data_IF_374001551258
#
_entry.id   IF_374001551258
#
_cell.length_a   1.000
_cell.length_b   1.000
_cell.length_c   1.000
_cell.angle_alpha   90.00
_cell.angle_beta   90.00
_cell.angle_gamma   90.00
#
_symmetry.space_group_name_H-M   'P 1'
#
loop_
_entity.id
_entity.type
_entity.pdbx_description
1 polymer ?
#
# COMPACT_ATOMS: atom_id res chain seq x y z
N UNK A 1 42.50 8.87 -7.47
CA UNK A 1 41.20 8.24 -8.72
C UNK A 1 40.17 9.36 -8.42
N UNK A 2 39.70 10.17 -8.52
CA UNK A 2 38.77 11.19 -8.07
C UNK A 2 37.47 10.74 -8.20
N UNK A 3 36.52 11.23 -7.45
CA UNK A 3 35.33 11.42 -7.27
C UNK A 3 33.69 11.56 -8.39
N UNK A 4 33.36 9.88 -8.85
CA UNK A 4 32.46 9.85 -9.85
C UNK A 4 31.32 10.18 -9.23
N UNK A 5 31.30 10.12 -7.74
CA UNK A 5 29.94 10.61 -6.84
C UNK A 5 29.24 11.24 -6.71
N UNK A 6 29.20 12.54 -7.15
CA UNK A 6 28.45 13.59 -6.71
C UNK A 6 26.84 13.63 -7.59
N UNK A 7 27.18 13.04 -9.19
CA UNK A 7 26.08 13.21 -10.21
C UNK A 7 25.37 12.02 -10.09
N UNK A 8 25.19 10.98 -9.53
CA UNK A 8 24.46 9.86 -9.73
C UNK A 8 23.59 10.21 -7.94
N UNK A 9 24.30 10.75 -6.91
CA UNK A 9 23.66 10.91 -5.87
C UNK A 9 22.52 12.04 -6.20
N UNK A 10 22.65 13.16 -7.18
CA UNK A 10 21.63 14.58 -7.72
C UNK A 10 20.64 13.96 -8.00
N UNK A 11 21.37 12.91 -9.74
CA UNK A 11 20.08 12.75 -10.21
C UNK A 11 19.30 11.35 -9.51
N UNK A 12 19.60 10.57 -8.29
CA UNK A 12 18.81 10.28 -7.39
C UNK A 12 18.13 11.01 -6.78
N UNK A 13 18.47 11.95 -6.14
CA UNK A 13 17.69 12.75 -5.14
C UNK A 13 16.77 13.44 -6.10
N UNK A 14 16.88 14.17 -7.29
CA UNK A 14 15.56 14.47 -7.88
C UNK A 14 14.47 13.20 -8.31
N UNK A 15 15.02 12.61 -8.96
CA UNK A 15 14.39 11.07 -8.71
C UNK A 15 13.68 10.48 -8.08
N UNK A 16 14.05 10.47 -6.24
CA UNK A 16 12.89 10.21 -5.25
C UNK A 16 12.12 11.33 -4.86
N UNK A 17 12.31 12.52 -5.53
CA UNK A 17 11.83 13.77 -4.71
C UNK A 17 10.98 13.50 -5.70
N UNK A 18 10.87 13.45 -7.25
CA UNK A 18 9.67 12.93 -7.93
C UNK A 18 8.84 11.95 -7.64
N UNK A 19 9.54 10.54 -7.31
CA UNK A 19 8.46 9.40 -6.35
C UNK A 19 7.82 9.73 -5.58
N UNK A 20 8.26 10.27 -4.39
CA UNK A 20 7.91 10.31 -3.47
C UNK A 20 6.40 11.46 -3.69
N UNK A 21 6.53 12.47 -4.95
CA UNK A 21 5.52 13.58 -5.27
C UNK A 21 4.40 12.80 -5.53
N UNK A 22 5.05 11.93 -6.91
CA UNK A 22 3.80 10.88 -7.24
C UNK A 22 2.99 10.00 -6.17
N UNK A 23 3.83 9.62 -5.28
CA UNK A 23 3.57 8.23 -3.83
C UNK A 23 2.29 9.23 -2.70
N UNK A 24 2.58 10.52 -2.74
CA UNK A 24 1.88 11.74 -2.10
C UNK A 24 0.49 11.69 -2.97
N UNK A 25 0.53 12.00 -4.27
CA UNK A 25 -0.53 12.19 -5.32
C UNK A 25 -1.56 10.64 -5.47
N UNK A 26 -0.79 9.41 -5.62
CA UNK A 26 -1.42 8.59 -5.58
C UNK A 26 -1.97 8.02 -4.05
N UNK A 27 -1.57 8.29 -3.17
CA UNK A 27 -1.84 8.29 -1.45
C UNK A 27 -3.28 9.36 -1.32
N UNK A 28 -3.01 10.65 -1.87
CA UNK A 28 -4.26 11.64 -1.91
C UNK A 28 -5.60 11.01 -2.80
N UNK A 29 -5.17 10.26 -3.90
CA UNK A 29 -6.40 10.03 -4.88
C UNK A 29 -7.26 8.55 -4.08
N UNK A 30 -6.27 7.40 -3.41
CA UNK A 30 -6.54 6.57 -2.92
C UNK A 30 -7.37 6.85 -1.76
N UNK A 31 -6.79 7.48 -1.24
CA UNK A 31 -7.65 8.09 0.68
C UNK A 31 -8.99 8.90 -0.20
N UNK A 32 -9.00 9.57 -1.43
CA UNK A 32 -10.54 9.92 -1.57
C UNK A 32 -11.62 9.11 -2.37
N UNK A 33 -11.11 8.41 -3.05
CA UNK A 33 -11.61 6.79 -3.30
C UNK A 33 -12.06 5.64 -2.67
N UNK A 34 -11.15 5.63 -1.33
CA UNK A 34 -11.61 4.72 -0.08
C UNK A 34 -12.63 5.48 0.96
N UNK A 35 -12.89 6.93 0.94
CA UNK A 35 -13.57 7.41 1.53
C UNK A 35 -15.16 7.20 0.89
N UNK A 36 -14.95 7.80 -0.44
CA UNK A 36 -16.07 7.51 -1.30
C UNK A 36 -16.78 6.56 -1.23
N UNK A 37 -15.72 5.01 -1.39
CA UNK A 37 -16.46 4.03 -1.35
C UNK A 37 -17.17 3.46 0.00
N UNK A 38 -16.60 3.63 1.24
CA UNK A 38 -17.06 3.27 2.53
C UNK A 38 -18.46 4.42 2.74
N UNK A 39 -18.52 5.76 1.90
CA UNK A 39 -19.17 6.12 2.42
C UNK A 39 -20.76 5.59 1.45
N UNK A 40 -20.96 5.35 0.58
CA UNK A 40 -21.36 4.44 -0.44
C UNK A 40 -21.74 3.21 0.11
N UNK A 41 -20.59 2.77 0.51
CA UNK A 41 -21.34 0.91 1.27
C UNK A 41 -22.27 1.24 2.60
N UNK A 42 -21.76 2.74 3.46
CA UNK A 42 -23.15 2.96 4.66
C UNK A 42 -24.41 3.39 3.96
N UNK A 43 -24.17 4.09 3.29
CA UNK A 43 -25.54 4.35 2.41
C UNK A 43 -26.59 3.17 2.07
N UNK A 44 -25.89 2.34 0.78
CA UNK A 44 -26.02 0.94 0.82
C UNK A 44 -26.47 -0.16 1.84
N UNK A 45 -26.00 0.12 3.21
CA UNK A 45 -26.29 -1.00 4.13
C UNK A 45 -25.28 -2.27 3.87
N UNK A 46 -24.18 -1.92 2.76
CA UNK A 46 -23.29 -3.40 2.42
C UNK A 46 -22.27 -3.29 3.08
N UNK A 47 -22.20 -3.84 4.05
CA UNK A 47 -21.29 -4.08 5.56
C UNK A 47 -20.39 -4.60 4.89
N UNK A 48 -20.51 -5.90 4.06
CA UNK A 48 -19.00 -6.73 3.64
C UNK A 48 -18.03 -5.68 3.17
N UNK A 49 -18.90 -4.39 2.11
CA UNK A 49 -17.90 -4.09 1.17
C UNK A 49 -17.05 -2.91 2.31
N UNK A 50 -18.09 -2.16 3.00
CA UNK A 50 -17.49 -0.96 4.29
C UNK A 50 -16.47 -2.41 4.92
N UNK A 51 -16.47 -3.24 5.47
CA UNK A 51 -15.72 -3.91 5.95
C UNK A 51 -14.09 -4.41 5.27
N UNK A 52 -14.18 -4.69 3.73
CA UNK A 52 -13.20 -4.84 2.71
C UNK A 52 -12.70 -3.27 2.46
N UNK A 53 -13.68 -2.56 2.52
CA UNK A 53 -12.55 -0.75 2.14
C UNK A 53 -11.75 -0.68 3.45
N UNK A 54 -12.29 -1.07 5.11
CA UNK A 54 -11.54 -0.78 6.11
C UNK A 54 -10.67 -1.22 6.49
N UNK A 55 -10.28 -3.05 5.80
CA UNK A 55 -9.30 -3.83 5.89
C UNK A 55 -8.46 -3.60 4.84
N UNK A 56 -8.33 -3.25 3.86
CA UNK A 56 -7.63 -2.26 2.81
C UNK A 56 -6.66 -1.11 3.67
N UNK A 57 -8.09 -0.10 3.98
CA UNK A 57 -6.50 1.43 4.88
C UNK A 57 -5.66 0.37 5.97
N UNK A 58 -6.38 -0.20 6.67
CA UNK A 58 -5.28 -1.38 7.84
C UNK A 58 -4.20 -1.88 7.75
N UNK A 59 -4.04 -2.57 5.94
CA UNK A 59 -3.47 -2.92 5.49
C UNK A 59 -1.91 -1.76 5.06
N UNK A 60 -3.02 -1.17 4.22
CA UNK A 60 -2.08 0.16 3.80
C UNK A 60 -1.15 0.87 4.92
N UNK A 61 -1.56 0.67 5.97
CA UNK A 61 -1.03 1.84 7.40
C UNK A 61 0.08 0.46 8.12
N UNK A 62 -0.20 -0.62 7.86
CA UNK A 62 0.68 -1.52 8.25
C UNK A 62 1.97 -1.78 7.09
N UNK A 63 1.60 -1.58 5.77
CA UNK A 63 2.54 -1.38 5.19
C UNK A 63 3.71 -0.18 4.96
N UNK A 64 2.85 0.79 5.30
CA UNK A 64 3.62 2.04 5.22
C UNK A 64 4.28 2.00 5.98
N UNK A 65 3.74 1.90 7.79
CA UNK A 65 4.31 1.80 8.67
C UNK A 65 6.07 0.84 8.76
N UNK A 66 5.87 -0.55 8.22
CA UNK A 66 6.95 -1.53 7.66
C UNK A 66 8.47 -0.93 6.39
N UNK A 67 7.64 0.01 6.04
CA UNK A 67 8.42 0.66 5.18
C UNK A 67 9.40 1.27 5.77
N UNK A 68 8.56 2.56 6.81
CA UNK A 68 9.71 3.39 7.53
C UNK A 68 10.25 2.86 8.49
N UNK A 69 9.87 1.58 9.40
CA UNK A 69 10.94 0.70 10.00
C UNK A 69 12.34 0.22 9.33
N UNK A 70 12.23 -0.15 8.33
CA UNK A 70 13.02 -0.84 7.27
C UNK A 70 13.46 0.87 6.69
N UNK A 71 13.60 1.50 6.40
CA UNK A 71 14.12 3.31 6.20
C UNK A 71 15.13 3.25 7.19
N UNK A 72 14.29 3.45 8.30
CA UNK A 72 15.18 3.53 9.44
C UNK A 72 16.35 3.16 10.18
N UNK A 73 16.33 1.44 10.09
CA UNK A 73 17.28 0.87 10.06
C UNK A 73 18.42 0.53 8.88
N UNK A 74 17.61 0.69 7.64
CA UNK A 74 19.04 1.29 6.79
C UNK A 74 19.50 2.58 6.72
N UNK A 75 19.20 3.34 7.10
CA UNK A 75 19.77 4.71 7.43
C UNK A 75 21.04 4.64 8.42
N UNK A 76 21.18 3.68 9.59
CA UNK A 76 21.38 3.12 10.18
C UNK A 76 23.12 2.47 10.31
N UNK A 77 22.62 1.84 8.91
CA UNK A 77 23.93 0.42 8.60
C UNK A 77 24.59 1.19 7.58
N UNK A 78 26.24 0.94 8.08
CA UNK A 78 27.30 0.91 7.37
C UNK A 78 28.15 0.30 6.32
N UNK A 79 27.43 -1.02 6.66
CA UNK A 79 28.31 -2.08 6.40
C UNK A 79 27.24 -2.60 5.00
N UNK A 80 28.06 -2.64 3.73
CA UNK A 80 26.56 -3.42 3.04
C UNK A 80 26.58 -4.46 3.02
N UNK A 81 27.13 -5.83 3.64
CA UNK A 81 26.54 -7.38 3.96
C UNK A 81 25.41 -7.02 5.19
N UNK A 82 25.37 -6.36 6.11
CA UNK A 82 24.15 -6.21 6.80
C UNK A 82 23.01 -5.34 6.17
N UNK A 83 23.24 -4.15 5.16
CA UNK A 83 22.10 -3.98 4.25
C UNK A 83 21.60 -5.00 3.53
N UNK A 84 22.46 -6.06 2.94
CA UNK A 84 21.67 -7.46 2.32
C UNK A 84 20.79 -7.81 3.30
N UNK A 85 21.11 -8.45 4.19
CA UNK A 85 21.08 -9.20 5.13
C UNK A 85 19.64 -8.73 5.63
N UNK A 86 19.33 -7.32 6.05
CA UNK A 86 17.89 -6.43 6.80
C UNK A 86 17.18 -6.50 5.01
N UNK A 87 17.68 -5.81 3.91
CA UNK A 87 16.77 -5.96 2.31
C UNK A 87 16.34 -7.64 1.69
N UNK A 88 16.55 -9.01 2.32
CA UNK A 88 16.68 -9.96 2.11
C UNK A 88 15.38 -10.24 3.59
N UNK A 89 15.09 -9.82 4.86
CA UNK A 89 14.65 -9.88 6.12
C UNK A 89 13.24 -9.17 5.40
N UNK A 90 13.53 -8.22 4.97
CA UNK A 90 12.35 -7.35 4.99
C UNK A 90 11.72 -7.85 3.98
N UNK A 91 12.28 -8.49 2.55
CA UNK A 91 11.65 -9.20 1.71
C UNK A 91 10.70 -10.13 1.88
N UNK A 92 11.35 -11.16 2.71
CA UNK A 92 10.51 -11.91 3.20
C UNK A 92 9.02 -11.85 4.04
N UNK A 93 9.69 -10.71 4.95
CA UNK A 93 8.06 -10.07 5.83
C UNK A 93 7.17 -9.42 5.12
N UNK A 94 7.45 -8.56 3.77
CA UNK A 94 6.91 -8.24 2.87
C UNK A 94 5.87 -9.32 2.57
N UNK A 95 6.12 -10.23 1.99
CA UNK A 95 5.92 -11.55 1.14
C UNK A 95 4.83 -12.15 1.81
N UNK A 96 5.04 -12.48 3.54
CA UNK A 96 4.42 -13.45 4.27
C UNK A 96 3.59 -12.33 4.69
N UNK A 97 3.45 -11.12 4.78
CA UNK A 97 2.73 -10.43 5.23
C UNK A 97 1.43 -9.89 3.68
N UNK A 98 1.96 -9.84 2.66
CA UNK A 98 0.74 -10.08 1.34
C UNK A 98 0.46 -11.24 1.00
N UNK A 99 0.79 -12.40 1.61
CA UNK A 99 0.41 -13.11 1.43
C UNK A 99 -1.04 -13.91 2.24
N UNK A 100 -1.05 -13.28 3.85
CA UNK A 100 -2.26 -13.51 4.55
C UNK A 100 -2.64 -12.54 3.96
N UNK A 101 -2.53 -10.89 3.97
CA UNK A 101 -3.42 -9.85 3.75
C UNK A 101 -4.15 -9.87 2.09
N UNK A 102 -3.77 -10.90 1.59
CA UNK A 102 -4.42 -11.38 0.59
C UNK A 102 -5.55 -12.43 0.82
N UNK A 103 -5.08 -13.34 1.64
CA UNK A 103 -6.34 -14.26 2.03
C UNK A 103 -7.45 -13.63 2.92
N UNK A 104 -6.94 -12.65 3.50
CA UNK A 104 -7.99 -11.95 4.43
C UNK A 104 -9.52 -11.03 3.28
N UNK A 105 -8.57 -10.53 2.51
CA UNK A 105 -9.51 -9.70 1.35
C UNK A 105 -10.14 -10.92 0.42
N UNK A 106 -9.53 -12.16 0.24
CA UNK A 106 -10.44 -13.17 -0.32
C UNK A 106 -11.32 -13.18 0.26
N UNK A 107 -12.02 -13.30 1.58
CA UNK A 107 -12.58 -13.59 2.70
C UNK A 107 -13.61 -12.49 2.77
N UNK A 108 -13.33 -11.49 2.87
CA UNK A 108 -14.28 -10.48 2.66
C UNK A 108 -14.91 -10.12 1.25
N UNK A 109 -14.20 -9.97 0.05
CA UNK A 109 -14.79 -10.63 -1.25
C UNK A 109 -15.73 -11.34 -1.23
N UNK A 110 -15.59 -12.50 -0.83
CA UNK A 110 -16.97 -13.49 -0.45
C UNK A 110 -18.03 -12.51 -0.11
N UNK A 111 -17.99 -12.48 0.57
CA UNK A 111 -18.85 -11.79 1.74
C UNK A 111 -19.53 -10.20 1.03
N UNK A 112 -18.72 -9.48 0.26
CA UNK A 112 -19.26 -8.65 -0.43
C UNK A 112 -20.23 -9.40 -1.35
N UNK A 113 -19.74 -10.44 -2.25
CA UNK A 113 -20.34 -11.35 -2.86
C UNK A 113 -21.62 -11.44 -2.92
N UNK A 114 -22.30 -12.22 -1.68
CA UNK A 114 -22.77 -12.95 -0.93
C UNK A 114 -24.16 -12.16 -0.64
N UNK A 115 -23.93 -10.79 0.09
CA UNK A 115 -24.47 -10.09 1.04
C UNK A 115 -24.85 -8.71 -0.30
N UNK A 116 -24.34 -7.84 -0.82
CA UNK A 116 -24.34 -7.08 -1.79
C UNK A 116 -25.42 -7.56 -3.43
N UNK A 117 -26.09 -6.59 -3.67
CA UNK A 117 -26.72 -6.88 -5.09
C UNK A 117 -26.06 -6.68 -6.13
N UNK A 118 -25.99 -7.00 -7.17
CA UNK A 118 -24.93 -6.60 -8.58
C UNK A 118 -24.30 -5.12 -8.86
N UNK A 119 -25.29 -4.25 -9.15
CA UNK A 119 -24.99 -2.74 -9.05
C UNK A 119 -24.02 -2.00 -7.83
N UNK A 120 -24.06 -2.44 -6.85
CA UNK A 120 -23.26 -2.03 -5.98
C UNK A 120 -22.05 -3.28 -5.96
N UNK A 121 -21.82 -3.99 -5.94
CA UNK A 121 -20.80 -5.04 -6.50
C UNK A 121 -19.93 -4.05 -7.76
N UNK A 122 -20.64 -3.75 -8.74
CA UNK A 122 -19.93 -2.75 -9.92
C UNK A 122 -19.31 -1.71 -9.10
N UNK A 123 -19.73 -0.86 -8.37
CA UNK A 123 -19.43 -0.32 -7.89
C UNK A 123 -18.59 0.32 -7.25
N UNK A 124 -18.09 -0.88 -6.33
CA UNK A 124 -17.30 -0.62 -5.45
C UNK A 124 -15.90 -1.22 -5.89
N UNK A 125 -15.95 -2.46 -7.18
CA UNK A 125 -15.16 -2.90 -7.93
C UNK A 125 -14.50 -1.90 -8.68
N UNK A 126 -15.13 -0.89 -9.32
CA UNK A 126 -14.78 0.52 -10.06
C UNK A 126 -13.72 1.49 -8.94
N UNK A 127 -14.24 1.46 -7.63
CA UNK A 127 -13.82 2.30 -6.64
C UNK A 127 -12.79 1.79 -5.93
N UNK A 128 -12.63 0.22 -6.09
CA UNK A 128 -11.18 -0.22 -5.44
C UNK A 128 -10.04 -0.19 -6.81
N UNK A 129 -10.39 -0.32 -8.50
CA UNK A 129 -9.55 -0.29 -9.54
C UNK A 129 -8.71 1.31 -9.74
N UNK A 130 -10.06 2.16 -8.81
CA UNK A 130 -8.86 3.73 -9.15
C UNK A 130 -8.46 3.84 -7.77
N UNK A 131 -8.50 3.04 -6.74
CA UNK A 131 -7.51 3.23 -4.97
C UNK A 131 -6.47 2.22 -5.47
N UNK A 132 -6.23 1.18 -6.68
CA UNK A 132 -5.16 0.58 -7.22
C UNK A 132 -3.89 1.24 -8.13
#
# INVERSE_FOLDING_TARGET
MSSAMPGIFDGLAEQNLIRAKESIEKMKIASGAINDALREAYAANARGAADYAAKVIEFSGENTSSAFDFLTHLLGMTKPSDILQLSAAQGCKNFTATAAQSRELWELTRKVTAETADPIKRSFASALQKAA
#
